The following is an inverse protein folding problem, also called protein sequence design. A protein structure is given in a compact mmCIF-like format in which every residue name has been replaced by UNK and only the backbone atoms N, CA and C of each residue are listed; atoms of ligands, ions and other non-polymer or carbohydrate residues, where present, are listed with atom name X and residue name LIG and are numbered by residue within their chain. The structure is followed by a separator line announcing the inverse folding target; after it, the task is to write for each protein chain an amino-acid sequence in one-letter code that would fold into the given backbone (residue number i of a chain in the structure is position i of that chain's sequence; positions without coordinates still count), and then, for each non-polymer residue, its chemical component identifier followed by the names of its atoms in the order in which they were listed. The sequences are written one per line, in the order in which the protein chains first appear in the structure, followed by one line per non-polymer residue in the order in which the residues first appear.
data_IF_025443469800
#
_entry.id   IF_025443469800
#
_cell.length_a   1.000
_cell.length_b   1.000
_cell.length_c   1.000
_cell.angle_alpha   90.00
_cell.angle_beta   90.00
_cell.angle_gamma   90.00
#
_symmetry.space_group_name_H-M   'P 1'
#
loop_
_entity.id
_entity.type
_entity.pdbx_description
1 polymer ?
#
# COMPACT_ATOMS: atom_id res chain seq x y z
N UNK A 1 7.87 -8.47 -3.97
CA UNK A 1 6.87 -8.42 -4.82
C UNK A 1 8.02 -8.97 -6.44
N UNK A 2 9.49 -8.60 -5.93
CA UNK A 2 9.83 -9.39 -7.17
C UNK A 2 9.91 -10.52 -6.25
N UNK A 3 10.38 -12.17 -6.72
CA UNK A 3 10.28 -13.23 -6.75
C UNK A 3 11.50 -13.26 -5.74
N UNK A 4 12.81 -12.92 -6.21
CA UNK A 4 14.44 -12.98 -5.71
C UNK A 4 14.54 -12.16 -4.57
N UNK A 5 13.50 -10.98 -4.14
CA UNK A 5 13.74 -10.04 -2.63
C UNK A 5 13.11 -10.49 -1.75
N UNK A 6 13.45 -12.23 -1.32
CA UNK A 6 12.86 -12.58 -0.14
C UNK A 6 12.94 -12.15 1.16
N UNK A 7 13.46 -11.33 1.62
CA UNK A 7 13.24 -11.39 3.49
C UNK A 7 11.87 -10.78 3.58
N UNK A 8 11.55 -9.31 2.53
CA UNK A 8 9.90 -9.41 2.78
C UNK A 8 9.39 -10.12 2.91
N UNK A 9 8.96 -11.54 2.07
CA UNK A 9 7.90 -12.63 2.03
C UNK A 9 8.20 -13.10 3.79
N UNK A 10 9.44 -13.18 3.92
CA UNK A 10 9.97 -14.35 4.99
C UNK A 10 9.26 -12.74 6.71
N UNK A 11 9.77 -11.71 6.29
CA UNK A 11 9.31 -10.78 7.54
C UNK A 11 7.55 -10.88 7.84
N UNK A 12 6.97 -10.59 6.96
CA UNK A 12 5.40 -10.86 7.23
C UNK A 12 4.48 -12.04 7.37
N UNK A 13 5.25 -13.51 7.31
CA UNK A 13 5.18 -14.46 7.81
C UNK A 13 5.53 -14.61 9.13
N UNK A 14 6.83 -14.65 9.74
CA UNK A 14 7.24 -14.06 10.81
C UNK A 14 6.11 -13.07 11.65
N UNK A 15 5.75 -12.12 11.10
CA UNK A 15 4.67 -10.62 11.89
C UNK A 15 3.47 -11.59 11.52
N UNK A 16 3.13 -12.36 10.90
CA UNK A 16 1.90 -12.80 10.83
C UNK A 16 1.95 -14.03 12.73
N UNK A 17 2.99 -14.94 12.11
CA UNK A 17 3.04 -15.18 13.62
C UNK A 17 3.22 -14.69 14.89
N UNK A 18 4.14 -13.59 14.55
CA UNK A 18 3.94 -13.01 16.34
C UNK A 18 2.80 -11.90 16.47
N UNK A 19 2.06 -11.46 15.48
CA UNK A 19 0.97 -11.30 15.76
C UNK A 19 -0.35 -11.80 16.77
N UNK A 20 -0.29 -13.35 16.44
CA UNK A 20 -1.36 -14.62 16.41
C UNK A 20 -1.03 -14.69 18.06
N UNK A 21 0.52 -15.00 18.07
CA UNK A 21 0.99 -15.05 19.52
C UNK A 21 1.02 -14.46 20.56
N UNK A 22 1.23 -13.05 20.50
CA UNK A 22 1.43 -12.18 21.11
C UNK A 22 0.12 -11.32 21.76
N UNK A 23 -0.96 -11.83 20.65
CA UNK A 23 -2.24 -11.41 20.84
C UNK A 23 -3.15 -12.62 22.03
N UNK A 24 -3.05 -13.47 21.60
CA UNK A 24 -3.06 -15.20 22.43
C UNK A 24 -2.05 -15.00 24.24
N UNK A 25 -1.51 -14.93 24.03
CA UNK A 25 -0.36 -14.12 25.49
C UNK A 25 -0.58 -12.69 26.28
N UNK A 26 -1.70 -12.30 25.58
CA UNK A 26 -2.07 -10.91 26.37
C UNK A 26 -1.33 -10.09 26.03
N UNK A 27 -0.85 -10.05 25.22
CA UNK A 27 0.12 -8.52 25.03
C UNK A 27 -0.33 -7.45 24.69
N UNK A 28 -0.90 -6.22 25.55
CA UNK A 28 -1.79 -5.14 25.61
C UNK A 28 -1.28 -4.11 24.30
N UNK A 29 0.08 -4.25 23.65
CA UNK A 29 0.45 -3.74 22.38
C UNK A 29 -0.53 -3.96 21.47
N UNK A 30 -0.17 -5.34 20.90
CA UNK A 30 -0.53 -6.50 20.17
C UNK A 30 -2.20 -6.83 19.84
N UNK A 31 -2.44 -6.25 21.24
CA UNK A 31 -4.20 -6.39 21.55
C UNK A 31 -5.18 -5.16 21.06
N UNK A 32 -4.14 -4.01 21.18
CA UNK A 32 -5.03 -3.12 20.63
C UNK A 32 -4.64 -2.92 19.56
N UNK A 33 -3.65 -2.60 18.78
CA UNK A 33 -3.28 -2.92 17.18
C UNK A 33 -4.47 -3.70 16.73
N UNK A 34 -4.41 -5.11 16.76
CA UNK A 34 -5.57 -5.77 16.45
C UNK A 34 -6.82 -5.50 15.92
N UNK A 35 -7.53 -5.02 17.25
CA UNK A 35 -8.45 -5.09 17.99
C UNK A 35 -8.99 -3.89 17.28
N UNK A 36 -7.75 -2.63 16.69
CA UNK A 36 -8.62 -1.16 16.06
C UNK A 36 -8.21 -1.43 14.76
N UNK A 37 -7.39 -2.59 13.68
CA UNK A 37 -7.05 -2.33 13.01
C UNK A 37 -7.11 -3.35 12.09
N UNK A 38 -7.60 -3.36 10.67
CA UNK A 38 -8.17 -4.49 9.79
C UNK A 38 -6.39 -4.50 9.15
N UNK A 39 -5.92 -4.94 9.82
CA UNK A 39 -4.55 -5.80 8.55
C UNK A 39 -4.60 -6.79 7.79
N UNK A 40 -3.77 -6.69 6.58
CA UNK A 40 -3.78 -7.74 5.80
C UNK A 40 -2.35 -7.50 5.61
N UNK A 41 -1.84 -8.89 4.92
CA UNK A 41 -0.84 -9.34 4.89
C UNK A 41 -0.47 -9.98 3.60
N UNK A 42 0.14 -9.90 2.57
CA UNK A 42 0.25 -10.25 1.16
C UNK A 42 1.95 -10.77 1.51
N UNK A 43 2.06 -11.99 1.58
CA UNK A 43 3.85 -12.15 1.79
C UNK A 43 4.47 -12.90 0.25
N UNK A 44 3.74 -13.11 -0.49
CA UNK A 44 4.32 -13.09 -2.14
C UNK A 44 3.42 -12.26 -3.02
N UNK A 45 3.54 -11.18 -3.98
CA UNK A 45 2.98 -11.08 -4.62
C UNK A 45 3.58 -11.73 -6.31
N UNK A 46 4.49 -12.10 -6.49
CA UNK A 46 5.24 -13.10 -6.94
C UNK A 46 5.80 -14.45 -6.67
N UNK A 47 4.96 -14.93 -6.46
CA UNK A 47 5.34 -16.47 -5.96
C UNK A 47 6.20 -17.28 -6.94
N UNK A 48 5.46 -17.33 -8.28
CA UNK A 48 6.17 -18.11 -9.56
C UNK A 48 7.67 -17.59 -9.64
N UNK A 49 7.86 -16.33 -9.66
CA UNK A 49 9.35 -15.92 -9.30
C UNK A 49 10.23 -16.24 -8.44
N UNK A 50 9.43 -16.56 -7.22
CA UNK A 50 10.15 -16.61 -5.89
C UNK A 50 10.64 -18.00 -6.22
N UNK A 51 9.71 -19.14 -6.68
CA UNK A 51 10.09 -20.94 -7.34
C UNK A 51 11.77 -20.71 -7.95
N UNK A 52 11.46 -19.66 -8.87
CA UNK A 52 12.66 -19.98 -9.91
C UNK A 52 14.33 -19.13 -9.48
N UNK A 53 13.73 -18.16 -8.12
CA UNK A 53 14.85 -18.09 -7.09
C UNK A 53 15.52 -18.64 -6.66
N UNK A 54 14.09 -19.67 -5.56
CA UNK A 54 14.53 -20.59 -4.35
C UNK A 54 15.29 -21.96 -5.29
N UNK A 55 15.31 -22.31 -6.66
CA UNK A 55 15.64 -23.15 -7.17
C UNK A 55 17.27 -23.23 -7.84
N UNK A 56 17.63 -21.78 -7.84
CA UNK A 56 18.99 -21.34 -7.95
C UNK A 56 19.61 -21.32 -6.80
N UNK A 57 19.28 -21.10 -5.39
CA UNK A 57 19.56 -21.41 -4.03
C UNK A 57 20.05 -19.96 -3.85
N UNK A 58 19.86 -20.09 -1.95
CA UNK A 58 19.78 -18.88 -1.18
C UNK A 58 21.76 -18.06 -1.31
N UNK A 59 21.78 -16.99 -1.40
CA UNK A 59 23.01 -16.66 -1.43
C UNK A 59 23.98 -16.85 -2.83
N UNK A 60 23.38 -17.67 -3.53
CA UNK A 60 23.65 -17.63 -5.06
C UNK A 60 23.05 -16.88 -6.50
N UNK A 61 21.92 -16.73 -5.91
CA UNK A 61 21.12 -15.93 -6.75
C UNK A 61 21.24 -14.86 -7.59
N UNK A 62 21.57 -14.43 -9.12
CA UNK A 62 22.07 -13.98 -9.60
C UNK A 62 20.83 -12.19 -8.76
N UNK A 63 21.32 -11.16 -9.21
CA UNK A 63 20.60 -9.68 -9.00
C UNK A 63 19.20 -9.87 -9.92
N UNK A 64 19.01 -10.70 -10.88
CA UNK A 64 17.97 -10.69 -11.75
C UNK A 64 17.34 -11.80 -11.58
N UNK A 65 17.77 -13.12 -11.49
CA UNK A 65 17.14 -14.80 -11.57
C UNK A 65 15.75 -14.26 -10.81
N UNK A 66 14.55 -15.15 -11.15
CA UNK A 66 13.51 -15.09 -10.49
C UNK A 66 12.93 -13.90 -10.15
N UNK A 67 13.36 -12.61 -10.43
CA UNK A 67 12.60 -11.31 -10.29
C UNK A 67 11.31 -10.76 -11.14
N UNK A 68 12.04 -11.28 -11.92
CA UNK A 68 10.01 -11.02 -12.89
C UNK A 68 8.92 -12.00 -12.77
N UNK A 69 8.08 -11.77 -12.97
CA UNK A 69 6.56 -13.07 -13.27
C UNK A 69 7.36 -14.01 -14.08
N UNK A 70 6.40 -14.96 -14.22
CA UNK A 70 6.68 -16.12 -14.93
C UNK A 70 6.69 -15.51 -16.90
N UNK A 71 6.29 -14.64 -16.97
CA UNK A 71 5.94 -14.20 -18.04
C UNK A 71 6.97 -12.97 -18.32
N UNK A 72 8.33 -12.74 -17.77
CA UNK A 72 9.29 -11.68 -17.79
C UNK A 72 8.53 -10.31 -17.53
N UNK A 73 7.56 -9.84 -16.58
CA UNK A 73 6.83 -8.81 -16.60
C UNK A 73 7.53 -8.14 -15.33
N UNK A 74 8.45 -7.63 -15.01
CA UNK A 74 8.87 -6.38 -13.95
C UNK A 74 7.69 -5.71 -13.36
N UNK A 75 6.55 -6.86 -12.35
CA UNK A 75 5.55 -5.87 -11.21
C UNK A 75 5.65 -4.87 -10.81
N UNK A 76 6.66 -4.01 -10.61
CA UNK A 76 7.28 -2.84 -10.29
C UNK A 76 7.57 -1.63 -11.53
N UNK A 77 6.67 -2.39 -12.44
CA UNK A 77 7.45 -1.17 -13.96
C UNK A 77 5.84 -1.48 -14.62
N UNK A 78 5.05 -2.43 -14.11
CA UNK A 78 3.86 -2.61 -14.40
C UNK A 78 2.68 -2.20 -14.32
N UNK A 79 2.28 -1.18 -12.89
CA UNK A 79 1.22 -0.82 -12.64
C UNK A 79 1.00 0.44 -13.98
N UNK A 80 -0.22 1.42 -13.95
CA UNK A 80 -0.52 2.34 -15.09
C UNK A 80 0.30 3.13 -14.21
N UNK A 81 1.22 4.00 -15.06
CA UNK A 81 1.81 5.78 -14.95
C UNK A 81 1.08 6.66 -14.85
N UNK A 82 0.52 6.86 -13.79
CA UNK A 82 -0.37 7.98 -13.44
C UNK A 82 0.32 9.16 -12.56
N UNK A 83 1.55 9.28 -12.31
CA UNK A 83 2.53 10.04 -12.09
C UNK A 83 2.59 11.02 -13.24
N UNK A 84 2.93 10.69 -14.46
CA UNK A 84 2.58 11.52 -15.66
C UNK A 84 1.85 12.85 -16.03
N UNK A 85 0.49 11.46 -15.65
CA UNK A 85 -1.14 12.37 -15.62
C UNK A 85 -1.40 13.12 -14.38
N UNK A 86 -0.63 13.05 -13.37
CA UNK A 86 -0.84 14.10 -12.16
C UNK A 86 0.17 15.04 -12.56
N UNK A 87 1.22 15.35 -13.23
CA UNK A 87 2.02 15.82 -13.53
C UNK A 87 1.28 16.88 -14.68
N UNK A 88 0.83 16.17 -15.51
CA UNK A 88 0.16 16.88 -17.06
C UNK A 88 -0.74 18.17 -15.86
N UNK A 89 -1.97 17.46 -14.79
CA UNK A 89 -3.06 17.64 -14.08
C UNK A 89 -2.43 18.76 -12.83
N UNK A 90 -1.09 18.72 -12.53
CA UNK A 90 -0.69 19.57 -11.84
C UNK A 90 -0.34 21.54 -12.41
N UNK A 91 -0.24 21.44 -13.08
CA UNK A 91 -0.35 22.60 -14.06
C UNK A 91 -1.47 22.81 -14.44
N UNK A 92 -2.64 22.64 -14.18
CA UNK A 92 -4.29 23.27 -14.54
C UNK A 92 -3.97 23.77 -13.20
N UNK A 93 -4.68 24.86 -12.99
CA UNK A 93 -5.18 25.41 -12.08
C UNK A 93 -6.67 25.00 -11.40
N UNK A 94 -7.03 24.42 -9.90
CA UNK A 94 -7.69 23.58 -9.64
C UNK A 94 -8.05 21.85 -10.20
N UNK A 95 -7.56 21.55 -11.28
CA UNK A 95 -7.16 20.43 -11.29
C UNK A 95 -6.95 19.76 -10.11
N UNK A 96 -7.37 18.19 -10.05
CA UNK A 96 -7.28 16.96 -8.75
C UNK A 96 -6.23 16.21 -9.60
N UNK A 97 -4.98 15.55 -8.27
CA UNK A 97 -4.54 14.44 -8.47
C UNK A 97 -4.49 13.65 -7.74
N UNK A 98 -5.88 13.34 -7.33
CA UNK A 98 -6.10 12.03 -6.73
C UNK A 98 -7.05 11.34 -7.05
N UNK A 99 -7.50 10.05 -7.51
CA UNK A 99 -8.18 9.38 -7.65
C UNK A 99 -8.37 9.23 -9.15
N UNK A 100 -6.82 9.07 -9.45
CA UNK A 100 -7.04 9.04 -11.12
C UNK A 100 -7.44 7.94 -12.03
N UNK A 101 -8.05 8.24 -13.08
CA UNK A 101 -8.60 7.54 -13.31
C UNK A 101 -7.53 6.22 -14.39
N UNK A 102 -7.52 5.09 -14.71
CA UNK A 102 -6.91 3.96 -15.42
C UNK A 102 -6.72 4.32 -16.81
N UNK A 103 -5.62 5.33 -17.76
CA UNK A 103 -5.82 5.31 -19.03
C UNK A 103 -6.12 4.43 -19.41
N UNK A 104 -6.79 4.44 -20.62
CA UNK A 104 -7.57 3.40 -21.52
C UNK A 104 -6.35 2.62 -22.21
N UNK A 105 -5.30 3.81 -22.79
CA UNK A 105 -4.15 3.10 -23.67
C UNK A 105 -3.11 2.15 -22.48
N UNK A 106 -3.41 2.37 -21.19
CA UNK A 106 -2.88 1.09 -20.37
C UNK A 106 -3.07 -0.01 -20.76
N UNK A 107 -4.65 -0.62 -21.09
CA UNK A 107 -5.19 -1.88 -20.99
C UNK A 107 -4.93 -1.96 -22.86
N UNK A 108 -3.93 -1.28 -23.61
CA UNK A 108 -3.75 -2.22 -24.70
C UNK A 108 -1.67 -2.96 -24.40
N UNK A 109 -1.69 -2.49 -23.47
CA UNK A 109 -0.23 -3.22 -22.94
C UNK A 109 -0.26 -4.66 -22.18
N UNK A 110 0.90 -5.05 -22.29
CA UNK A 110 0.91 -6.21 -21.59
C UNK A 110 1.11 -6.33 -19.95
N UNK A 111 0.17 -6.38 -19.50
CA UNK A 111 -0.76 -6.80 -17.78
C UNK A 111 -0.25 -7.77 -17.27
N UNK A 112 0.27 -8.01 -16.50
CA UNK A 112 0.38 -9.09 -15.46
C UNK A 112 -0.85 -9.70 -14.92
N UNK A 113 -1.14 -10.68 -14.44
CA UNK A 113 -2.12 -11.15 -13.96
C UNK A 113 -1.65 -10.93 -12.51
N UNK A 114 -1.01 -10.51 -11.66
CA UNK A 114 -0.79 -10.21 -10.29
C UNK A 114 -1.18 -8.82 -10.23
N UNK A 115 -0.72 -8.13 -11.26
CA UNK A 115 -0.75 -6.36 -11.57
C UNK A 115 -2.54 -6.00 -11.22
N UNK A 116 -2.87 -6.98 -11.98
CA UNK A 116 -4.66 -7.33 -12.38
C UNK A 116 -5.44 -7.45 -10.42
N UNK A 117 -5.03 -8.26 -10.50
CA UNK A 117 -5.16 -8.86 -9.04
C UNK A 117 -5.02 -8.13 -7.76
N UNK A 118 -4.19 -7.12 -7.91
CA UNK A 118 -3.32 -6.52 -6.65
C UNK A 118 -4.17 -4.87 -7.20
N UNK A 119 -4.25 -4.61 -8.09
CA UNK A 119 -5.54 -3.40 -8.58
C UNK A 119 -6.87 -3.49 -7.98
N UNK A 120 -7.62 -4.89 -8.73
CA UNK A 120 -8.78 -5.65 -7.81
C UNK A 120 -8.96 -5.02 -6.46
N UNK A 121 -7.95 -5.81 -5.67
CA UNK A 121 -7.64 -5.85 -4.20
C UNK A 121 -7.99 -4.54 -4.09
N UNK A 122 -7.19 -3.43 -4.15
CA UNK A 122 -6.89 -1.70 -3.65
C UNK A 122 -7.99 -1.53 -3.60
N UNK A 123 -8.74 -1.55 -4.82
CA UNK A 123 -10.37 -1.22 -4.72
C UNK A 123 -11.20 -1.64 -4.09
N UNK A 124 -11.47 -2.69 -3.50
CA UNK A 124 -12.03 -3.67 -3.23
C UNK A 124 -11.87 -3.45 -1.29
N UNK A 125 -11.16 -2.63 -0.90
CA UNK A 125 -11.18 -2.41 0.79
C UNK A 125 -10.46 -1.13 0.66
N UNK A 126 -11.45 0.07 1.62
CA UNK A 126 -10.72 1.18 1.78
C UNK A 126 -9.16 1.17 2.51
N UNK A 127 -8.18 0.58 1.96
CA UNK A 127 -6.51 0.95 2.47
C UNK A 127 -6.17 2.89 2.67
N UNK A 128 -5.64 2.39 3.79
CA UNK A 128 -5.03 3.50 4.45
C UNK A 128 -3.77 3.85 4.45
N UNK A 129 -2.70 2.76 4.82
CA UNK A 129 -1.87 2.79 4.52
C UNK A 129 -0.94 1.92 4.63
N UNK A 130 -0.49 1.71 3.53
CA UNK A 130 0.54 0.54 3.13
C UNK A 130 2.17 0.54 3.23
N UNK A 131 2.99 -0.98 2.70
CA UNK A 131 3.70 -0.82 2.41
C UNK A 131 3.90 -1.91 1.42
N UNK A 132 5.25 -1.92 1.04
CA UNK A 132 5.87 -2.86 -0.52
C UNK A 132 7.36 -3.31 0.25
N UNK A 133 7.25 -4.33 0.24
CA UNK A 133 9.00 -4.88 1.41
C UNK A 133 9.72 -5.66 -0.12
N UNK A 134 10.99 -5.01 -0.37
CA UNK A 134 11.74 -5.31 -1.54
C UNK A 134 13.30 -5.49 -0.35
N UNK A 135 14.44 -5.76 -1.58
CA UNK A 135 16.03 -6.15 -1.41
C UNK A 135 16.60 -5.33 -2.48
N UNK A 136 17.78 -5.73 -1.76
CA UNK A 136 18.89 -5.18 -2.80
C UNK A 136 19.47 -3.61 -2.42
N UNK A 137 18.69 -3.08 -1.20
CA UNK A 137 19.89 -2.13 -0.59
C UNK A 137 18.88 -1.92 1.08
N UNK A 138 19.53 -0.95 1.80
CA UNK A 138 18.68 -0.84 2.74
C UNK A 138 18.68 0.88 2.98
N UNK A 139 17.33 1.22 2.81
CA UNK A 139 16.94 2.19 2.74
C UNK A 139 15.46 2.04 2.75
N UNK A 140 14.38 3.19 3.21
CA UNK A 140 13.13 3.24 3.13
C UNK A 140 12.69 4.11 1.64
N UNK A 141 12.46 4.00 0.88
CA UNK A 141 12.33 5.03 -0.55
C UNK A 141 10.42 5.44 -0.09
N UNK A 142 10.48 6.65 -0.34
CA UNK A 142 8.76 7.10 -0.94
C UNK A 142 8.19 7.95 -2.04
N UNK A 143 7.26 7.99 -2.42
CA UNK A 143 6.81 8.25 -3.25
C UNK A 143 7.33 10.13 -3.54
N UNK A 144 7.38 10.78 -4.46
CA UNK A 144 6.88 10.22 -6.04
C UNK A 144 8.64 8.82 -6.49
N UNK A 145 7.97 8.18 -6.93
CA UNK A 145 9.03 7.39 -7.88
C UNK A 145 9.57 7.58 -9.18
N UNK A 146 8.44 8.31 -10.00
CA UNK A 146 8.87 8.82 -11.12
C UNK A 146 9.21 10.43 -11.11
N UNK A 147 10.51 10.75 -12.20
CA UNK A 147 10.42 12.06 -12.05
C UNK A 147 9.75 13.10 -12.82
N UNK A 148 9.64 14.38 -12.68
CA UNK A 148 8.80 15.28 -12.93
C UNK A 148 9.75 15.33 -14.73
N UNK A 149 10.84 15.65 -14.15
CA UNK A 149 11.57 15.98 -15.68
C UNK A 149 11.77 14.53 -16.27
N UNK A 150 10.99 14.26 -17.44
CA UNK A 150 11.38 12.66 -18.09
C UNK A 150 12.22 12.00 -18.36
N UNK A 151 13.30 13.04 -18.30
CA UNK A 151 15.10 12.82 -18.77
C UNK A 151 15.62 13.14 -17.61
N UNK A 152 15.80 13.07 -16.54
CA UNK A 152 16.54 13.44 -15.23
C UNK A 152 16.36 12.15 -14.55
N UNK A 153 17.26 11.00 -14.43
CA UNK A 153 17.17 9.92 -13.69
C UNK A 153 17.15 9.97 -12.25
N UNK A 154 17.13 11.36 -11.51
CA UNK A 154 17.91 11.16 -10.25
C UNK A 154 17.44 12.58 -10.25
N UNK A 155 15.85 12.91 -9.75
CA UNK A 155 15.67 14.46 -8.83
C UNK A 155 14.49 13.68 -8.65
N UNK A 156 14.61 14.92 -7.36
CA UNK A 156 13.59 15.03 -6.18
C UNK A 156 12.58 15.31 -6.73
N UNK A 157 11.33 14.37 -6.25
CA UNK A 157 9.97 14.80 -7.02
C UNK A 157 8.96 14.22 -5.86
N UNK A 158 8.85 15.91 -4.92
CA UNK A 158 7.83 15.70 -3.87
C UNK A 158 6.24 15.17 -4.32
N UNK A 159 5.68 14.62 -3.43
CA UNK A 159 3.83 14.79 -3.26
C UNK A 159 3.78 15.64 -2.42
N UNK A 160 2.17 16.04 -2.90
CA UNK A 160 1.48 17.11 -2.20
C UNK A 160 1.59 16.74 -0.21
N UNK A 161 2.02 15.44 -0.03
CA UNK A 161 1.89 14.67 1.22
C UNK A 161 3.33 14.49 1.78
N UNK A 162 4.24 15.50 1.20
CA UNK A 162 5.72 15.46 1.64
C UNK A 162 5.85 14.63 2.72
N UNK A 163 5.38 15.71 3.60
CA UNK A 163 5.49 16.07 5.25
C UNK A 163 5.11 14.64 5.70
N UNK A 164 4.04 14.49 5.50
CA UNK A 164 3.48 13.11 5.71
C UNK A 164 4.46 11.83 5.47
N UNK A 165 5.12 11.68 4.14
CA UNK A 165 5.25 10.20 3.64
C UNK A 165 7.05 10.49 4.60
N UNK A 166 7.73 11.89 4.24
CA UNK A 166 8.94 11.32 5.43
C UNK A 166 8.44 11.35 6.91
N UNK A 167 7.48 11.44 7.20
CA UNK A 167 7.09 11.06 8.89
C UNK A 167 6.95 9.59 8.94
N UNK A 168 6.30 8.94 7.47
CA UNK A 168 5.72 7.68 7.70
C UNK A 168 7.62 6.80 7.54
N UNK A 169 8.05 7.28 6.75
CA UNK A 169 9.38 6.88 6.07
C UNK A 169 10.52 6.61 7.26
N UNK A 170 10.57 7.95 8.27
CA UNK A 170 11.58 8.15 9.53
C UNK A 170 10.68 6.81 10.48
N UNK A 171 9.57 6.79 10.43
CA UNK A 171 8.76 5.84 11.66
C UNK A 171 9.72 4.85 11.71
N UNK A 172 10.02 4.01 10.07
CA UNK A 172 10.05 2.88 10.19
C UNK A 172 11.71 2.98 10.38
N UNK A 173 12.57 3.70 9.60
CA UNK A 173 14.47 4.06 9.33
C UNK A 173 14.31 4.10 10.89
N UNK A 174 14.02 4.85 11.68
CA UNK A 174 14.86 5.24 12.86
C UNK A 174 14.45 4.51 13.88
N UNK A 175 13.43 3.11 13.73
CA UNK A 175 13.23 2.07 14.72
C UNK A 175 14.36 0.91 13.87
N UNK A 176 14.32 0.78 13.05
CA UNK A 176 15.20 -0.42 12.20
C UNK A 176 16.81 -0.22 12.59
N UNK A 177 17.40 -0.59 13.22
CA UNK A 177 18.82 -0.94 13.92
C UNK A 177 20.03 -0.53 12.64
N UNK A 178 19.77 -1.38 11.62
CA UNK A 178 20.94 -1.34 10.45
C UNK A 178 20.19 0.17 9.45
N UNK A 179 19.45 1.07 9.40
CA UNK A 179 18.94 2.03 8.81
C UNK A 179 19.46 3.01 9.60
N UNK A 180 18.85 3.10 11.18
CA UNK A 180 19.15 4.09 12.09
C UNK A 180 20.81 4.04 12.34
N UNK A 181 21.73 3.54 11.58
CA UNK A 181 23.13 3.18 12.38
C UNK A 181 23.59 4.82 11.48
N UNK A 182 24.63 5.34 11.95
CA UNK A 182 25.09 6.69 11.54
C UNK A 182 26.22 6.48 10.86
N UNK A 183 26.81 4.57 11.05
CA UNK A 183 28.12 4.56 10.32
C UNK A 183 28.16 4.40 8.60
N UNK A 184 28.54 5.01 8.33
CA UNK A 184 28.97 5.38 6.30
C UNK A 184 29.61 4.07 5.99
N UNK A 185 29.55 3.21 6.45
CA UNK A 185 30.43 2.43 6.03
C UNK A 185 28.83 0.76 6.38
N UNK A 186 28.26 1.08 5.19
CA UNK A 186 26.98 -0.18 4.75
C UNK A 186 26.76 -0.42 3.48
N UNK A 187 26.28 -1.41 3.32
CA UNK A 187 26.26 -1.99 2.40
C UNK A 187 24.89 -1.20 1.41
N UNK A 188 24.78 -1.13 0.14
CA UNK A 188 24.22 -0.45 -0.61
C UNK A 188 24.64 0.93 -0.95
N UNK A 189 23.59 1.90 -0.85
CA UNK A 189 23.20 3.02 -1.01
C UNK A 189 23.64 3.66 0.50
N UNK A 190 24.76 5.00 0.20
CA UNK A 190 24.76 5.98 1.26
C UNK A 190 23.53 6.93 1.53
N UNK A 191 23.10 6.36 2.43
CA UNK A 191 21.66 7.41 3.06
C UNK A 191 21.61 7.93 4.22
N UNK A 192 22.86 8.03 5.07
CA UNK A 192 23.21 8.22 6.34
C UNK A 192 22.57 9.98 6.75
N UNK A 193 23.15 10.37 5.41
CA UNK A 193 22.92 11.99 5.29
C UNK A 193 21.55 12.34 5.16
N UNK A 194 20.45 11.75 4.31
CA UNK A 194 19.09 11.56 4.58
C UNK A 194 18.24 11.39 5.80
N UNK A 195 18.90 10.61 6.69
CA UNK A 195 18.01 10.07 7.77
C UNK A 195 17.67 8.55 7.30
N UNK A 196 18.39 7.57 6.49
CA UNK A 196 17.94 6.38 5.92
C UNK A 196 16.48 6.26 5.08
N UNK A 197 16.34 7.41 5.06
CA UNK A 197 15.35 7.80 3.77
C UNK A 197 15.45 8.18 2.70
N UNK A 198 14.94 8.13 1.44
CA UNK A 198 14.69 8.51 0.40
C UNK A 198 13.78 8.70 -0.66
N UNK A 199 13.91 10.19 -1.64
CA UNK A 199 12.51 9.70 -2.70
C UNK A 199 12.97 8.99 -3.68
N UNK A 200 11.62 8.55 -4.21
CA UNK A 200 12.37 7.37 -5.06
C UNK A 200 12.46 7.67 -6.39
N UNK A 201 12.27 9.06 -6.54
CA UNK A 201 12.91 9.63 -8.48
C UNK A 201 13.82 10.77 -7.65
N UNK A 202 14.35 10.69 -6.24
CA UNK A 202 15.28 11.32 -6.31
C UNK A 202 16.77 10.16 -6.62
N UNK A 203 16.31 8.97 -6.05
CA UNK A 203 17.12 7.76 -6.29
C UNK A 203 17.65 7.16 -6.79
N UNK A 204 16.86 6.81 -7.87
CA UNK A 204 16.45 6.93 -9.49
C UNK A 204 15.02 6.55 -9.79
N UNK A 205 14.85 7.23 -10.92
CA UNK A 205 13.35 7.39 -11.74
C UNK A 205 13.04 6.46 -12.46
N UNK A 206 11.46 6.43 -12.26
CA UNK A 206 11.08 5.05 -13.10
C UNK A 206 9.30 5.38 -12.71
N UNK A 207 9.00 4.70 -14.02
CA UNK A 207 7.33 4.69 -14.14
C UNK A 207 6.59 3.52 -13.80
N UNK A 208 5.29 3.74 -13.55
CA UNK A 208 5.30 2.41 -13.63
C UNK A 208 4.92 1.44 -12.07
N UNK A 209 5.36 2.30 -11.19
CA UNK A 209 5.50 1.62 -9.86
C UNK A 209 4.22 1.84 -8.68
N UNK A 210 4.06 0.61 -7.89
CA UNK A 210 2.77 0.52 -7.12
C UNK A 210 2.64 1.47 -6.10
N UNK A 211 3.60 1.78 -5.75
CA UNK A 211 3.45 2.89 -4.55
C UNK A 211 2.99 4.27 -5.07
N UNK A 212 3.71 4.73 -6.21
CA UNK A 212 2.70 5.60 -6.95
C UNK A 212 1.32 5.43 -7.10
N UNK A 213 1.07 4.69 -8.08
CA UNK A 213 -0.13 3.85 -8.20
C UNK A 213 -1.42 4.16 -7.31
N UNK A 214 -0.87 3.61 -6.13
CA UNK A 214 -1.79 3.50 -4.44
C UNK A 214 -1.90 4.86 -4.50
N UNK A 215 -1.28 5.97 -4.67
CA UNK A 215 -0.85 7.25 -3.71
C UNK A 215 -2.22 8.06 -4.99
N UNK A 216 -2.12 7.68 -6.47
CA UNK A 216 -2.86 8.39 -7.08
C UNK A 216 -4.16 8.11 -7.37
N UNK A 217 -4.31 6.66 -6.79
CA UNK A 217 -5.96 6.12 -7.58
C UNK A 217 -6.67 6.28 -6.77
N UNK A 218 -5.79 6.29 -5.57
CA UNK A 218 -6.85 4.95 -4.16
C UNK A 218 -6.61 6.43 -3.01
N UNK A 219 -7.11 6.16 -1.77
CA UNK A 219 -6.76 6.99 -0.94
C UNK A 219 -5.48 5.95 0.25
N UNK A 220 -4.37 5.28 -0.35
CA UNK A 220 -3.34 4.20 0.49
C UNK A 220 -2.24 5.41 0.48
N UNK A 221 -1.77 5.51 1.33
CA UNK A 221 -0.30 6.17 1.32
C UNK A 221 0.33 4.55 1.48
N UNK A 222 0.97 4.59 0.40
CA UNK A 222 2.43 3.22 0.13
C UNK A 222 3.81 3.76 0.38
N UNK A 223 4.68 3.18 1.27
CA UNK A 223 6.72 3.25 0.77
C UNK A 223 6.77 2.13 0.72
N UNK A 224 8.04 2.17 0.38
CA UNK A 224 9.27 0.68 -0.07
C UNK A 224 10.00 0.73 0.50
N UNK A 225 10.31 -0.48 1.56
CA UNK A 225 11.03 -0.77 2.38
C UNK A 225 12.00 -1.91 1.85
N UNK A 226 13.28 -1.59 1.31
CA UNK A 226 14.43 -1.81 1.22
C UNK A 226 15.24 -2.65 2.32
N UNK A 227 14.97 -3.89 2.38
CA UNK A 227 15.14 -4.42 3.92
C UNK A 227 16.46 -4.88 4.01
N UNK A 228 17.64 -4.97 3.12
CA UNK A 228 18.94 -5.41 2.91
C UNK A 228 19.29 -5.42 1.65
N UNK A 229 20.77 -5.89 1.72
CA UNK A 229 21.58 -5.81 0.40
C UNK A 229 21.60 -6.87 -0.30
N UNK A 230 21.05 -7.91 0.48
CA UNK A 230 21.46 -9.45 0.17
C UNK A 230 20.05 -9.74 0.01
N UNK A 231 19.39 -9.99 -1.81
CA UNK A 231 18.40 -10.27 -1.91
C UNK A 231 17.66 -11.55 -1.48
N UNK A 232 18.54 -12.17 -1.49
CA UNK A 232 17.84 -13.89 -0.82
C UNK A 232 18.85 -14.44 0.20
N UNK A 233 19.10 -13.97 1.73
CA UNK A 233 20.03 -14.06 2.36
C UNK A 233 19.81 -15.76 2.92
N UNK A 234 20.28 -16.46 3.58
CA UNK A 234 20.60 -17.69 3.82
C UNK A 234 19.71 -17.72 5.30
N UNK A 235 19.28 -18.95 5.20
CA UNK A 235 18.09 -19.22 6.02
C UNK A 235 18.36 -18.98 7.63
N UNK A 236 19.61 -19.22 8.00
CA UNK A 236 20.12 -18.45 9.30
C UNK A 236 20.37 -17.00 9.60
N UNK A 237 20.21 -16.23 8.65
CA UNK A 237 20.23 -15.06 8.53
C UNK A 237 18.58 -14.59 9.00
N UNK A 238 17.59 -15.24 8.68
CA UNK A 238 16.36 -14.56 8.63
C UNK A 238 16.14 -14.63 9.95
N UNK A 239 16.42 -14.87 11.12
CA UNK A 239 15.78 -14.76 12.57
C UNK A 239 16.46 -13.44 13.05
N UNK A 240 17.75 -12.81 12.83
CA UNK A 240 18.49 -12.12 12.91
C UNK A 240 17.88 -10.67 12.15
N UNK A 241 17.24 -10.73 11.02
CA UNK A 241 16.77 -9.81 9.61
C UNK A 241 15.11 -9.79 11.28
N UNK A 242 14.43 -10.96 11.39
CA UNK A 242 13.22 -10.56 11.73
C UNK A 242 13.10 -9.67 13.12
N UNK A 243 14.27 -9.89 14.28
CA UNK A 243 14.59 -8.77 15.42
C UNK A 243 15.00 -7.52 14.83
N UNK A 244 15.80 -7.07 13.76
CA UNK A 244 15.81 -5.44 13.31
C UNK A 244 14.87 -4.85 12.78
N UNK A 245 14.16 -6.10 11.98
CA UNK A 245 12.85 -5.58 11.46
C UNK A 245 11.51 -5.43 12.18
N UNK A 246 11.16 -6.15 13.81
CA UNK A 246 9.57 -6.40 14.32
C UNK A 246 9.17 -4.72 14.78
N UNK A 247 10.24 -4.51 15.01
CA UNK A 247 9.80 -2.99 16.17
C UNK A 247 9.56 -1.89 14.88
N UNK A 248 10.08 -1.88 13.57
CA UNK A 248 9.87 -0.96 13.04
C UNK A 248 8.48 -1.26 12.18
N UNK A 249 8.34 -2.51 11.46
CA UNK A 249 7.25 -2.91 10.96
C UNK A 249 5.92 -2.78 12.21
N UNK A 250 5.99 -3.08 13.65
CA UNK A 250 4.89 -2.66 14.80
C UNK A 250 4.67 -0.99 14.33
N UNK A 251 5.92 0.10 14.78
CA UNK A 251 5.39 1.31 15.06
C UNK A 251 5.12 1.71 13.39
N UNK A 252 5.39 1.30 12.35
CA UNK A 252 4.57 1.53 11.17
C UNK A 252 3.25 1.75 10.81
N UNK A 253 2.90 -0.12 11.10
CA UNK A 253 1.24 -0.15 11.16
C UNK A 253 0.62 0.54 12.69
N UNK A 254 1.32 0.93 13.27
CA UNK A 254 0.80 2.11 14.34
C UNK A 254 0.47 3.32 14.00
N UNK A 255 1.02 3.73 12.49
CA UNK A 255 1.03 5.18 12.17
C UNK A 255 -0.40 5.29 11.44
N UNK A 256 -0.81 3.98 10.65
CA UNK A 256 -2.60 3.96 10.68
C UNK A 256 -3.70 5.13 11.19
N UNK A 257 -3.42 4.97 12.82
CA UNK A 257 -3.95 5.67 14.09
C UNK A 257 -3.21 7.25 13.70
N UNK A 258 -2.48 7.63 12.74
CA UNK A 258 -2.21 9.35 12.96
C UNK A 258 -3.16 9.88 12.21
N UNK A 259 -3.40 11.37 12.56
CA UNK A 259 -3.96 12.60 11.50
C UNK A 259 -5.77 12.87 12.11
N UNK A 260 -6.20 12.58 11.33
CA UNK A 260 -7.74 12.69 11.69
C UNK A 260 -8.65 11.20 10.81
N UNK A 261 -10.06 10.88 11.52
CA UNK A 261 -11.05 9.92 11.05
C UNK A 261 -12.09 10.76 11.50
N UNK A 262 -13.43 10.11 10.79
CA UNK A 262 -14.25 10.46 11.30
C UNK A 262 -15.96 9.90 9.95
N UNK A 263 -16.90 10.44 10.34
CA UNK A 263 -17.94 10.13 9.29
C UNK A 263 -18.22 10.60 8.53
N UNK A 264 -18.53 11.38 7.45
CA UNK A 264 -19.71 12.20 6.62
C UNK A 264 -20.95 11.44 6.33
N UNK A 265 -21.79 12.21 7.11
CA UNK A 265 -23.20 11.85 6.78
C UNK A 265 -24.50 13.16 6.56
N UNK A 266 -25.89 12.86 6.27
CA UNK A 266 -26.74 14.03 5.74
C UNK A 266 -27.24 14.42 7.23
N UNK A 267 -27.84 15.23 7.12
CA UNK A 267 -28.97 15.50 8.11
C UNK A 267 -29.60 14.69 9.30
N UNK A 268 -29.90 13.45 8.70
CA UNK A 268 -30.46 12.50 9.32
C UNK A 268 -30.02 11.56 9.66
N UNK A 269 -28.37 11.77 9.69
CA UNK A 269 -27.47 10.43 10.10
C UNK A 269 -27.39 9.60 9.05
N UNK A 270 -27.58 9.81 7.68
CA UNK A 270 -27.29 8.42 6.90
C UNK A 270 -25.89 8.96 6.56
N UNK A 271 -25.08 7.81 6.17
CA UNK A 271 -23.65 7.98 5.74
C UNK A 271 -23.74 8.39 3.97
N UNK A 272 -22.46 9.27 3.38
CA UNK A 272 -22.36 9.66 2.75
C UNK A 272 -20.92 9.04 1.92
N UNK A 273 -21.33 7.96 1.08
CA UNK A 273 -20.47 7.25 0.20
C UNK A 273 -19.95 8.52 -0.83
N UNK A 274 -18.33 8.18 -1.01
CA UNK A 274 -17.46 9.03 -1.71
C UNK A 274 -17.73 10.44 -1.97
N UNK A 275 -17.93 10.85 -0.69
CA UNK A 275 -18.06 12.60 0.13
C UNK A 275 -15.96 12.54 0.11
N UNK A 276 -16.06 14.02 -0.15
CA UNK A 276 -14.23 14.21 -0.66
C UNK A 276 -13.77 15.09 1.14
N UNK A 277 -12.69 15.03 1.12
CA UNK A 277 -12.16 15.31 2.12
C UNK A 277 -10.90 16.37 1.79
N UNK A 278 -11.22 17.49 1.86
CA UNK A 278 -9.88 17.91 1.52
C UNK A 278 -9.40 18.98 2.36
N UNK A 279 -8.30 18.70 2.16
CA UNK A 279 -7.28 20.18 3.21
C UNK A 279 -6.45 21.19 2.19
N UNK A 280 -6.66 22.37 3.25
CA UNK A 280 -6.60 23.41 2.30
C UNK A 280 -4.90 23.72 2.32
N UNK A 281 -4.51 23.48 1.53
CA UNK A 281 -3.10 23.60 1.35
C UNK A 281 -2.36 22.48 0.94
N UNK A 282 -3.13 21.02 0.49
CA UNK A 282 -2.31 19.55 0.70
C UNK A 282 -3.31 19.60 -0.98
N UNK A 283 -2.77 19.31 -2.20
CA UNK A 283 -3.70 19.15 -3.27
C UNK A 283 -3.48 17.84 -3.46
N UNK A 284 -4.42 16.80 -2.79
CA UNK A 284 -4.45 15.68 -2.78
C UNK A 284 -5.77 15.34 -1.86
N UNK A 285 -6.86 15.14 -2.45
CA UNK A 285 -8.12 14.83 -1.66
C UNK A 285 -8.13 13.23 -0.98
N UNK A 286 -9.18 12.88 -0.32
CA UNK A 286 -9.29 11.66 -0.02
C UNK A 286 -11.18 11.64 0.02
N UNK A 287 -11.34 9.97 -0.56
CA UNK A 287 -12.69 9.93 -0.57
C UNK A 287 -13.02 9.07 0.61
N UNK A 288 -14.67 9.24 1.29
CA UNK A 288 -15.50 8.22 1.85
C UNK A 288 -15.64 7.12 1.51
N UNK A 289 -15.57 5.82 2.56
CA UNK A 289 -15.63 4.97 1.67
C UNK A 289 -17.30 4.49 2.25
N UNK A 290 -17.82 2.79 1.85
CA UNK A 290 -19.16 3.52 1.71
C UNK A 290 -20.49 3.47 2.76
N UNK A 291 -19.79 3.21 3.84
CA UNK A 291 -20.59 3.66 5.12
C UNK A 291 -20.16 4.84 5.59
N UNK A 292 -19.43 6.10 4.14
CA UNK A 292 -19.39 7.09 4.86
C UNK A 292 -17.87 7.63 5.76
N UNK A 293 -17.20 6.87 6.35
CA UNK A 293 -16.29 6.75 7.10
C UNK A 293 -15.25 6.63 6.02
N UNK A 294 -13.85 7.91 6.78
CA UNK A 294 -12.69 8.23 6.17
C UNK A 294 -11.73 8.05 7.05
N UNK A 295 -10.58 8.67 6.74
CA UNK A 295 -8.98 8.28 7.37
C UNK A 295 -7.94 9.69 6.82
N UNK A 296 -7.88 10.36 6.55
CA UNK A 296 -6.75 11.59 6.91
C UNK A 296 -5.63 11.54 7.44
N UNK A 297 -4.51 10.53 7.08
CA UNK A 297 -3.14 10.32 7.75
C UNK A 297 -2.95 12.23 7.55
N UNK A 298 -1.81 12.89 8.74
CA UNK A 298 -1.64 14.02 8.86
C UNK A 298 -0.38 13.97 9.51
N UNK A 299 0.44 15.10 9.25
CA UNK A 299 1.33 15.24 10.44
C UNK A 299 0.64 16.57 11.42
N UNK A 300 1.75 16.31 13.17
CA UNK A 300 0.93 16.99 13.51
C UNK A 300 0.64 18.61 13.19
N UNK A 301 0.08 19.61 13.31
CA UNK A 301 0.03 20.99 13.05
C UNK A 301 -1.72 21.37 12.98
N UNK A 302 -1.80 22.60 12.73
CA UNK A 302 -3.52 23.45 12.59
C UNK A 302 -4.00 23.14 10.73
N UNK A 303 -4.96 22.53 10.75
CA UNK A 303 -5.55 22.95 9.35
C UNK A 303 -6.50 23.16 9.03
N UNK A 304 -6.44 23.04 8.06
CA UNK A 304 -8.45 23.68 7.52
C UNK A 304 -8.97 22.43 6.57
N UNK A 305 -9.96 21.53 7.37
CA UNK A 305 -10.63 21.07 6.15
C UNK A 305 -11.84 20.78 5.81
N UNK A 306 -12.03 20.24 4.66
CA UNK A 306 -13.36 20.67 4.49
C UNK A 306 -14.02 18.93 4.08
N UNK A 307 -15.32 19.18 3.98
CA UNK A 307 -16.11 17.89 3.59
C UNK A 307 -16.77 18.15 2.56
N UNK A 308 -17.04 17.75 1.57
CA UNK A 308 -17.75 18.21 0.14
C UNK A 308 -18.66 16.58 -0.70
N UNK A 309 -19.59 16.48 -0.91
CA UNK A 309 -20.12 15.82 -1.82
C UNK A 309 -21.11 16.25 -2.86
N UNK A 310 -21.70 15.49 -3.89
CA UNK A 310 -22.44 15.85 -4.86
C UNK A 310 -23.61 15.61 -4.60
N UNK A 311 -24.46 17.03 -4.73
CA UNK A 311 -25.95 17.91 -4.01
C UNK A 311 -25.75 18.05 -2.30
N UNK A 312 -24.77 18.08 -2.17
CA UNK A 312 -24.76 18.91 -0.61
C UNK A 312 -23.65 20.12 -0.58
N UNK A 313 -24.02 20.76 0.57
CA UNK A 313 -23.34 22.06 0.59
C UNK A 313 -21.92 21.60 1.37
N UNK A 314 -21.02 22.38 0.84
CA UNK A 314 -19.29 22.24 1.52
C UNK A 314 -19.43 22.59 2.82
N UNK A 315 -18.71 21.82 3.64
CA UNK A 315 -18.84 22.20 4.93
C UNK A 315 -17.10 22.41 5.78
N UNK A 316 -16.53 23.66 6.43
CA UNK A 316 -15.22 23.55 6.31
C UNK A 316 -15.12 23.47 8.11
N UNK A 317 -13.89 22.63 8.73
CA UNK A 317 -13.78 22.65 10.21
C UNK A 317 -12.30 22.66 10.45
N UNK A 318 -11.82 23.66 10.95
CA UNK A 318 -10.28 24.35 11.88
C UNK A 318 -10.12 22.89 12.76
N UNK A 319 -9.13 22.34 12.25
CA UNK A 319 -8.55 20.89 13.45
C UNK A 319 -7.38 21.15 13.64
N UNK A 320 -6.76 20.89 14.84
CA UNK A 320 -5.64 21.31 15.50
C UNK A 320 -5.15 19.69 15.68
N UNK A 321 -4.14 19.10 15.67
CA UNK A 321 -3.03 17.82 16.01
C UNK A 321 -1.84 18.06 16.45
N UNK A 322 -2.28 17.17 17.78
CA UNK A 322 -0.96 17.54 18.99
C UNK A 322 0.44 16.72 18.34
N UNK A 323 1.60 16.87 18.84
CA UNK A 323 2.92 16.67 18.32
C UNK A 323 2.56 15.13 18.61
N UNK A 324 2.11 14.47 19.83
CA UNK A 324 2.25 12.92 20.53
C UNK A 324 1.08 13.07 20.85
N UNK A 325 -0.03 12.29 19.02
CA UNK A 325 -0.80 11.29 18.47
C UNK A 325 -1.21 10.17 19.57
N UNK A 326 -1.54 9.38 20.32
CA UNK A 326 -1.95 8.25 20.44
C UNK A 326 -2.97 7.34 19.86
N UNK A 327 -3.48 8.18 19.19
CA UNK A 327 -4.83 7.69 18.53
C UNK A 327 -5.01 8.79 17.54
N UNK A 328 -5.83 8.52 16.18
CA UNK A 328 -6.01 9.39 15.13
C UNK A 328 -7.50 10.36 15.70
N UNK A 329 -7.48 11.90 15.68
CA UNK A 329 -8.67 12.40 15.99
C UNK A 329 -9.88 12.40 15.16
N UNK A 330 -10.61 11.86 16.01
CA UNK A 330 -12.19 11.90 15.90
C UNK A 330 -12.95 13.61 14.87
N UNK A 331 -13.30 13.32 13.20
CA UNK A 331 -14.00 14.72 13.03
C UNK A 331 -15.24 14.48 11.63
N UNK A 332 -16.31 14.43 12.97
CA UNK A 332 -17.32 13.44 11.81
C UNK A 332 -18.31 15.44 11.40
N UNK A 333 -18.45 15.09 9.92
CA UNK A 333 -18.98 15.81 9.39
C UNK A 333 -20.58 15.49 8.79
N UNK A 334 -21.29 16.48 8.75
CA UNK A 334 -22.97 16.32 8.72
C UNK A 334 -23.16 17.44 7.37
N UNK A 335 -23.62 17.22 6.25
CA UNK A 335 -24.00 17.76 4.83
C UNK A 335 -24.99 17.86 5.13
N UNK A 336 -25.11 19.24 4.21
CA UNK A 336 -26.96 19.51 4.13
C UNK A 336 -26.99 19.80 2.25
N UNK A 337 -28.13 18.91 2.16
CA UNK A 337 -28.53 18.87 1.08
C UNK A 337 -28.54 20.36 0.35
N UNK A 338 -28.07 20.47 -1.32
CA UNK A 338 -28.19 21.67 -1.94
C UNK A 338 -29.91 22.15 -2.18
N UNK A 339 -30.62 23.03 -1.89
CA UNK A 339 -31.90 23.25 -2.33
C UNK A 339 -31.90 23.45 -3.93
N UNK A 340 -32.22 22.35 -4.16
CA UNK A 340 -33.27 22.41 -5.70
C UNK A 340 -33.24 20.86 -6.38
N UNK A 341 -33.59 20.96 -7.56
CA UNK A 341 -34.41 18.88 -8.03
C UNK A 341 -32.81 19.08 -8.82
N UNK A 342 -32.26 18.42 -8.07
CA UNK A 342 -30.13 17.55 -8.21
C UNK A 342 -31.39 16.44 -9.31
N UNK A 343 -31.16 16.88 -11.15
CA UNK A 343 -31.10 15.40 -11.61
C UNK A 343 -30.00 14.63 -11.65
N UNK A 344 -29.72 13.45 -11.10
CA UNK A 344 -28.52 12.66 -11.10
C UNK A 344 -28.57 12.34 -12.70
N UNK A 345 -27.54 12.76 -13.33
CA UNK A 345 -26.98 12.85 -14.53
C UNK A 345 -26.18 11.57 -14.58
N UNK A 346 -26.77 10.44 -14.95
CA UNK A 346 -26.29 9.13 -14.98
C UNK A 346 -24.50 9.49 -15.05
N UNK A 347 -23.89 8.55 -13.88
CA UNK A 347 -22.69 8.36 -13.96
C UNK A 347 -22.33 7.34 -15.12
N UNK A 348 -21.50 8.25 -16.17
CA UNK A 348 -20.93 7.88 -17.50
C UNK A 348 -19.95 6.62 -16.68
N UNK A 349 -20.61 5.64 -17.23
CA UNK A 349 -20.26 4.25 -16.79
C UNK A 349 -18.90 4.24 -18.03
N UNK A 350 -17.98 4.17 -17.36
CA UNK A 350 -16.37 4.21 -18.44
C UNK A 350 -16.42 2.52 -18.16
N UNK A 351 -16.39 1.69 -18.94
CA UNK A 351 -15.84 0.43 -19.35
C UNK A 351 -14.75 0.07 -17.88
N UNK A 352 -14.35 -0.65 -16.77
CA UNK A 352 -13.17 -0.73 -16.24
C UNK A 352 -12.70 -2.20 -16.06
N UNK A 353 -11.69 -2.56 -17.11
CA UNK A 353 -11.38 -3.62 -17.39
C UNK A 353 -11.26 -4.71 -15.88
N UNK A 354 -11.37 -4.29 -14.96
CA UNK A 354 -11.23 -4.80 -13.25
C UNK A 354 -12.38 -5.80 -13.41
N UNK A 355 -13.69 -4.98 -13.74
CA UNK A 355 -15.16 -5.46 -13.09
C UNK A 355 -14.95 -7.10 -13.67
N UNK A 356 -14.38 -7.24 -14.95
CA UNK A 356 -14.85 -8.81 -15.33
C UNK A 356 -13.12 -9.66 -15.38
N UNK A 357 -12.30 -8.94 -14.73
CA UNK A 357 -11.31 -9.78 -14.22
C UNK A 357 -11.53 -10.68 -13.40
N UNK A 358 -11.80 -12.29 -13.06
CA UNK A 358 -12.08 -13.02 -12.20
C UNK A 358 -9.97 -13.80 -12.26
N UNK A 359 -9.17 -13.50 -10.79
CA UNK A 359 -8.01 -13.61 -10.12
C UNK A 359 -7.91 -15.31 -10.63
N UNK A 360 -9.37 -16.76 -10.33
CA UNK A 360 -9.61 -17.63 -9.93
C UNK A 360 -9.87 -18.45 -11.74
N UNK A 361 -10.09 -17.69 -12.40
CA UNK A 361 -10.72 -18.41 -13.69
C UNK A 361 -9.54 -19.43 -14.60
N UNK A 362 -8.18 -18.69 -14.31
CA UNK A 362 -7.57 -19.80 -14.83
C UNK A 362 -7.28 -20.95 -14.72
N UNK A 363 -7.64 -21.38 -13.08
CA UNK A 363 -7.43 -22.53 -12.02
C UNK A 363 -8.53 -23.43 -12.96
N UNK A 364 -9.88 -22.96 -13.47
CA UNK A 364 -10.81 -24.04 -14.16
C UNK A 364 -9.88 -24.88 -15.55
N UNK A 365 -9.38 -24.10 -16.53
CA UNK A 365 -8.62 -24.33 -17.76
C UNK A 365 -7.85 -25.95 -17.60
N UNK A 366 -6.87 -25.35 -16.32
CA UNK A 366 -5.65 -26.36 -16.03
C UNK A 366 -6.58 -27.62 -15.32
N UNK A 367 -7.50 -27.76 -15.20
CA UNK A 367 -8.30 -28.86 -14.20
C UNK A 367 -8.58 -29.95 -15.98
N UNK A 368 -9.19 -29.28 -17.38
CA UNK A 368 -9.53 -30.00 -18.07
C UNK A 368 -8.48 -30.08 -19.89
N UNK A 369 -7.34 -30.05 -18.77
CA UNK A 369 -6.24 -30.46 -20.53
C UNK A 369 -5.02 -30.12 -20.03
N UNK A 370 -4.27 -31.32 -18.98
CA UNK A 370 -3.48 -32.30 -19.55
C UNK A 370 -3.14 -33.55 -18.15
N UNK A 371 -2.25 -34.28 -18.84
CA UNK A 371 -2.44 -35.57 -18.85
C UNK A 371 -1.51 -35.61 -16.94
N UNK A 372 -1.43 -36.74 -16.35
CA UNK A 372 -1.04 -37.11 -15.05
C UNK A 372 0.21 -36.73 -14.81
N UNK A 373 0.52 -35.78 -14.25
CA UNK A 373 2.63 -35.39 -13.78
C UNK A 373 1.97 -36.31 -12.27
N UNK A 374 2.70 -36.76 -11.71
CA UNK A 374 2.81 -37.62 -10.52
C UNK A 374 2.31 -36.20 -9.39
N UNK A 375 1.37 -35.78 -8.78
CA UNK A 375 1.51 -35.01 -7.48
C UNK A 375 2.84 -34.83 -6.97
N UNK A 376 3.74 -33.67 -6.76
CA UNK A 376 4.52 -33.63 -5.81
C UNK A 376 3.83 -33.29 -4.37
N UNK A 377 4.02 -33.96 -3.37
CA UNK A 377 3.80 -34.09 -2.34
C UNK A 377 3.67 -32.39 -1.79
N UNK A 378 1.75 -32.23 -1.68
CA UNK A 378 1.67 -30.36 -1.20
C UNK A 378 2.09 -30.12 0.02
N UNK A 379 3.32 -29.22 0.46
CA UNK A 379 3.92 -28.99 1.42
C UNK A 379 2.50 -28.94 2.50
N UNK A 380 2.81 -29.41 4.09
CA UNK A 380 1.97 -29.48 5.14
C UNK A 380 1.00 -28.66 5.05
N UNK A 381 1.24 -27.37 4.85
CA UNK A 381 0.60 -26.27 5.17
C UNK A 381 -0.74 -25.96 4.13
N UNK A 382 -0.57 -26.53 2.64
CA UNK A 382 -1.78 -26.25 1.79
C UNK A 382 -2.97 -26.57 2.11
N UNK A 383 -3.52 -28.24 2.68
CA UNK A 383 -4.48 -28.36 3.30
C UNK A 383 -5.10 -27.06 4.74
N UNK A 384 -4.15 -26.65 5.10
CA UNK A 384 -4.66 -25.56 6.02
C UNK A 384 -5.35 -24.44 4.83
N UNK A 385 -4.89 -24.24 3.93
CA UNK A 385 -5.34 -22.97 3.45
C UNK A 385 -6.17 -23.54 2.57
N UNK A 386 -6.34 -24.68 2.13
CA UNK A 386 -7.26 -25.19 0.98
C UNK A 386 -8.47 -25.50 2.02
N UNK A 387 -8.72 -25.71 3.38
CA UNK A 387 -9.57 -26.21 4.22
C UNK A 387 -10.78 -25.20 4.64
N UNK A 388 -9.78 -23.76 4.51
CA UNK A 388 -11.06 -22.14 4.93
C UNK A 388 -11.60 -21.64 3.92
N UNK A 389 -12.07 -22.23 2.61
CA UNK A 389 -12.79 -22.36 1.50
C UNK A 389 -14.42 -23.08 1.90
N UNK A 390 -14.35 -24.33 3.04
CA UNK A 390 -14.94 -25.23 3.30
C UNK A 390 -15.65 -24.74 4.78
N UNK A 391 -15.01 -23.67 5.54
CA UNK A 391 -15.26 -23.15 6.86
C UNK A 391 -14.94 -22.02 7.03
N UNK A 392 -15.84 -21.04 6.45
CA UNK A 392 -15.51 -19.48 6.49
C UNK A 392 -15.72 -19.88 8.13
N UNK A 393 -14.49 -19.04 9.00
CA UNK A 393 -14.70 -19.07 10.28
C UNK A 393 -15.49 -17.76 10.59
N UNK A 394 -16.64 -18.48 10.97
CA UNK A 394 -17.94 -17.65 11.54
C UNK A 394 -17.89 -16.71 12.86
N UNK A 395 -16.67 -16.87 13.87
CA UNK A 395 -16.11 -16.86 14.78
C UNK A 395 -15.38 -14.97 14.79
N UNK A 396 -15.19 -14.93 13.44
CA UNK A 396 -14.35 -13.22 13.28
C UNK A 396 -15.53 -12.72 12.94
N UNK A 397 -17.05 -12.30 12.97
CA UNK A 397 -18.22 -11.84 13.55
C UNK A 397 -18.89 -11.66 14.59
N UNK A 398 -18.91 -10.81 15.31
CA UNK A 398 -19.37 -10.99 16.60
C UNK A 398 -21.13 -11.30 16.43
N UNK A 399 -21.77 -11.87 17.66
CA UNK A 399 -22.48 -12.06 18.08
C UNK A 399 -22.85 -11.28 19.30
N UNK A 400 -23.77 -10.44 19.58
CA UNK A 400 -23.65 -8.79 20.30
C UNK A 400 -23.04 -8.28 20.95
#
# INVERSE_FOLDING_TARGET
MHGNEVVGREMLIYLAQHLCSEYLLGNARIQRLVNNTRIHLLPSMNPDGYELAAEEGAGYNGWVNGRQTAQNLDLNRNFPDLTSEAYKLAKIRGARMDHLPIPQSYWLGKVAPETKAVMKWMKSIPFVLSASLHGGDLVVSYPYDYSVHPTEDKMFSPTPDEQMFKLLSRTYADAHPGISDKSEMRCGGNFVKRGGIINGAEWYSFTGGMADFNYLHTNCFEITLELGCEKFPLADELYKLWQENKEALLKFMEMVHRGIKGIVSDKFGNPIKNARISVKGIRHDILTADDGDYWRLLPPGTYIVSAQARGYNKVLKKVTLPARMARAGRVDFVLQALNGKFTKLPARRVYDPLEDFDPHAQTELRKNGEQSVQPQERPWWWSYFSSLNQHKPLWLLKQS
#
